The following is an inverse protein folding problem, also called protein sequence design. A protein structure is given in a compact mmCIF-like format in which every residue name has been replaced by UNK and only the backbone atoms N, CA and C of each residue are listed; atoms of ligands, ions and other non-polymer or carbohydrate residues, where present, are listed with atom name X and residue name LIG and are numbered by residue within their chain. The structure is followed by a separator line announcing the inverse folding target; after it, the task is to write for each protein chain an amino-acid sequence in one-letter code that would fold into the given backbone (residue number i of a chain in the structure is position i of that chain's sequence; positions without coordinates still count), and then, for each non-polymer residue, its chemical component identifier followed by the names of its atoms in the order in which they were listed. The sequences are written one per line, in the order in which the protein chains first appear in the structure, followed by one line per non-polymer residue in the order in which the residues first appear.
data_IF_826756146658
#
_entry.id   IF_826756146658
#
_cell.length_a   1.000
_cell.length_b   1.000
_cell.length_c   1.000
_cell.angle_alpha   90.00
_cell.angle_beta   90.00
_cell.angle_gamma   90.00
#
_symmetry.space_group_name_H-M   'P 1'
#
loop_
_entity.id
_entity.type
_entity.pdbx_description
1 polymer ?
#
# COMPACT_ATOMS: atom_id res chain seq x y z
N UNK A 1 -10.25 9.89 -23.14
CA UNK A 1 -11.23 10.54 -22.77
C UNK A 1 -12.26 10.29 -21.29
N UNK A 2 -12.90 8.93 -21.37
CA UNK A 2 -13.60 8.49 -20.13
C UNK A 2 -13.37 8.34 -19.02
N UNK A 3 -12.47 7.40 -18.50
CA UNK A 3 -11.24 7.04 -17.98
C UNK A 3 -10.47 8.30 -17.06
N UNK A 4 -10.22 9.20 -17.57
CA UNK A 4 -9.29 10.54 -17.28
C UNK A 4 -10.49 11.34 -16.62
N UNK A 5 -11.75 11.72 -16.88
CA UNK A 5 -12.94 12.67 -16.22
C UNK A 5 -13.18 11.78 -15.08
N UNK A 6 -13.07 10.35 -14.84
CA UNK A 6 -13.05 9.52 -13.75
C UNK A 6 -12.10 9.87 -12.94
N UNK A 7 -11.17 9.49 -13.20
CA UNK A 7 -9.61 10.06 -12.25
C UNK A 7 -9.30 11.19 -11.61
N UNK A 8 -10.42 11.88 -12.35
CA UNK A 8 -10.44 13.66 -11.86
C UNK A 8 -11.65 13.64 -10.68
N UNK A 9 -12.97 12.54 -10.97
CA UNK A 9 -13.91 12.90 -9.82
C UNK A 9 -12.73 12.11 -8.31
N UNK A 10 -12.51 10.78 -8.45
CA UNK A 10 -11.78 10.43 -7.56
C UNK A 10 -10.42 10.95 -6.94
N UNK A 11 -10.09 12.13 -7.28
CA UNK A 11 -9.16 13.23 -6.80
C UNK A 11 -9.29 13.87 -5.74
N UNK A 12 -9.10 13.66 -4.82
CA UNK A 12 -8.84 14.50 -3.16
C UNK A 12 -9.92 13.83 -2.32
N UNK A 13 -10.55 12.55 -3.10
CA UNK A 13 -11.28 11.77 -1.98
C UNK A 13 -11.28 10.14 -2.19
N UNK A 14 -9.87 10.03 -2.21
CA UNK A 14 -9.79 8.79 -1.78
C UNK A 14 -9.49 8.10 -0.55
N UNK A 15 -9.32 8.96 0.81
CA UNK A 15 -9.02 8.31 1.80
C UNK A 15 -11.08 7.97 2.25
N UNK A 16 -11.58 9.04 1.45
CA UNK A 16 -13.50 8.71 1.80
C UNK A 16 -13.80 7.40 1.59
N UNK A 17 -13.47 7.39 0.34
CA UNK A 17 -13.89 6.55 -0.47
C UNK A 17 -13.28 4.73 -0.07
N UNK A 18 -11.91 4.66 0.26
CA UNK A 18 -11.64 3.62 0.57
C UNK A 18 -11.94 3.42 1.85
N UNK A 19 -12.62 3.88 2.61
CA UNK A 19 -13.34 3.60 3.96
C UNK A 19 -14.71 3.13 3.68
N UNK A 20 -15.53 3.07 2.65
CA UNK A 20 -16.81 2.26 1.85
C UNK A 20 -16.70 1.81 1.03
N UNK A 21 -17.79 0.47 1.39
CA UNK A 21 -17.44 -0.83 0.49
C UNK A 21 -17.94 -0.37 -1.08
N UNK A 22 -18.59 0.74 -1.92
CA UNK A 22 -18.07 1.27 -2.64
C UNK A 22 -16.92 1.31 -3.14
N UNK A 23 -16.55 2.48 -2.44
CA UNK A 23 -15.53 3.37 -3.09
C UNK A 23 -14.49 2.33 -2.82
N UNK A 24 -14.17 1.73 -1.91
CA UNK A 24 -12.82 0.72 -1.71
C UNK A 24 -12.79 -0.47 -3.24
N UNK A 25 -13.93 -0.60 -3.89
CA UNK A 25 -13.99 -1.90 -4.77
C UNK A 25 -13.99 -1.29 -6.22
N UNK A 26 -14.42 0.32 -6.10
CA UNK A 26 -13.67 1.11 -7.61
C UNK A 26 -11.85 1.69 -7.46
N UNK A 27 -11.17 1.82 -5.90
CA UNK A 27 -9.97 1.94 -5.99
C UNK A 27 -9.45 0.88 -6.39
N UNK A 28 -9.87 -0.19 -6.00
CA UNK A 28 -9.18 -1.69 -6.15
C UNK A 28 -9.51 -1.77 -7.94
N UNK A 29 -10.45 -1.41 -8.04
CA UNK A 29 -10.09 -1.94 -9.68
C UNK A 29 -9.45 -1.08 -10.35
N UNK A 30 -9.42 0.45 -10.20
CA UNK A 30 -8.56 1.21 -10.51
C UNK A 30 -6.80 0.68 -10.31
N UNK A 31 -6.37 0.46 -9.50
CA UNK A 31 -5.02 -0.17 -9.44
C UNK A 31 -4.73 -1.38 -9.70
N UNK A 32 -5.93 -2.30 -10.02
CA UNK A 32 -5.64 -3.32 -10.92
C UNK A 32 -5.20 -3.34 -12.50
N UNK A 33 -6.44 -2.14 -12.67
CA UNK A 33 -6.85 -2.70 -14.44
C UNK A 33 -6.38 -1.18 -14.73
N UNK A 34 -5.69 -0.45 -14.33
CA UNK A 34 -4.70 0.78 -14.78
C UNK A 34 -3.27 0.76 -14.79
N UNK A 35 -2.61 1.09 -15.78
CA UNK A 35 -0.77 1.28 -15.39
C UNK A 35 -0.54 2.37 -14.62
N UNK A 36 0.32 2.27 -13.73
CA UNK A 36 1.06 3.07 -13.24
C UNK A 36 1.44 4.01 -14.72
N UNK A 37 1.44 5.45 -14.39
CA UNK A 37 0.89 5.99 -13.32
C UNK A 37 -0.48 6.68 -12.91
N UNK A 38 -1.26 6.52 -13.84
CA UNK A 38 -2.34 6.73 -13.60
C UNK A 38 -3.32 6.44 -12.11
N UNK A 39 -2.99 5.49 -11.49
CA UNK A 39 -3.56 5.10 -9.99
C UNK A 39 -2.48 5.96 -8.98
N UNK A 40 -1.42 6.51 -9.58
CA UNK A 40 -0.18 6.94 -8.82
C UNK A 40 -0.61 7.56 -7.28
N UNK A 41 -2.25 8.44 -7.77
CA UNK A 41 -2.47 9.31 -6.73
C UNK A 41 -3.14 8.59 -5.81
N UNK A 42 -4.23 7.72 -5.73
CA UNK A 42 -4.30 6.76 -5.09
C UNK A 42 -3.48 6.43 -3.71
N UNK A 43 -1.93 6.03 -3.95
CA UNK A 43 -0.90 6.00 -3.43
C UNK A 43 -0.70 7.34 -2.65
N UNK A 44 -0.81 8.78 -3.20
CA UNK A 44 -0.54 9.58 -2.75
C UNK A 44 -1.13 10.06 -2.00
N UNK A 45 -3.00 9.90 -1.79
CA UNK A 45 -3.30 9.94 -1.03
C UNK A 45 -3.67 9.57 0.07
N UNK A 46 -3.15 8.30 0.29
CA UNK A 46 -3.28 7.26 1.17
C UNK A 46 -1.64 7.28 2.21
N UNK A 47 -1.31 8.18 1.68
CA UNK A 47 0.46 8.68 2.56
C UNK A 47 -0.15 9.33 3.63
N UNK A 48 0.08 9.32 4.87
CA UNK A 48 -0.03 9.79 6.10
C UNK A 48 -1.39 8.60 6.89
N UNK A 49 -1.56 7.50 5.78
CA UNK A 49 -2.98 6.95 6.81
C UNK A 49 -2.85 5.78 6.53
N UNK A 50 -1.61 4.86 5.52
CA UNK A 50 -1.46 3.81 5.75
C UNK A 50 -1.46 3.04 6.69
N UNK A 51 -1.11 3.27 8.15
CA UNK A 51 -1.52 2.29 9.37
C UNK A 51 -2.69 2.15 9.74
N UNK A 52 -3.47 3.24 9.83
CA UNK A 52 -5.32 3.60 9.74
C UNK A 52 -5.92 2.79 9.02
N UNK A 53 -5.39 3.02 7.40
CA UNK A 53 -6.15 2.12 6.43
C UNK A 53 -6.09 0.58 6.32
N UNK A 54 -5.01 -0.49 7.54
CA UNK A 54 -4.29 -1.01 7.24
C UNK A 54 -5.59 -2.14 8.51
N UNK A 55 -6.01 -1.11 9.26
CA UNK A 55 -6.90 -1.82 10.56
C UNK A 55 -8.64 -1.53 10.00
N UNK A 56 -8.60 -0.89 8.89
CA UNK A 56 -9.72 -0.73 8.48
C UNK A 56 -10.69 -1.30 7.32
N UNK A 57 -12.25 -1.53 7.87
CA UNK A 57 -12.84 -2.96 7.30
C UNK A 57 -12.76 -2.73 5.54
N UNK A 58 -12.38 -1.61 4.87
CA UNK A 58 -12.68 -1.90 3.50
C UNK A 58 -11.48 -1.17 2.97
N UNK A 59 -10.68 -0.26 3.53
CA UNK A 59 -9.71 0.60 3.27
C UNK A 59 -8.45 -1.09 3.38
N UNK A 60 -8.33 -1.80 4.23
CA UNK A 60 -7.52 -2.87 4.23
C UNK A 60 -7.10 -3.39 2.89
N UNK A 61 -8.16 -3.82 2.40
CA UNK A 61 -8.19 -4.30 0.67
C UNK A 61 -7.99 -3.29 -0.28
N UNK A 62 -7.80 -2.07 -0.11
CA UNK A 62 -7.10 -1.35 -1.38
C UNK A 62 -5.75 -1.67 -1.01
N UNK A 63 -4.78 -1.18 0.09
CA UNK A 63 -3.89 -1.53 0.68
C UNK A 63 -3.38 -2.79 -0.08
N UNK A 64 -4.01 -4.03 0.43
CA UNK A 64 -3.55 -5.49 -0.16
C UNK A 64 -3.39 -5.39 -1.68
N UNK A 65 -4.48 -4.80 -2.41
CA UNK A 65 -4.27 -4.74 -4.04
C UNK A 65 -3.49 -4.10 -4.01
N UNK A 66 -2.62 -2.77 -3.62
CA UNK A 66 -1.39 -2.03 -4.25
C UNK A 66 -0.31 -2.83 -4.35
N UNK A 67 -0.20 -3.35 -2.59
CA UNK A 67 1.13 -4.14 -2.54
C UNK A 67 1.04 -5.20 -3.38
N UNK A 68 0.12 -6.01 -4.47
CA UNK A 68 -0.27 -6.90 -4.84
C UNK A 68 0.55 -6.40 -6.40
N UNK A 69 -0.29 -5.30 -6.61
CA UNK A 69 0.08 -4.93 -8.10
C UNK A 69 1.29 -3.99 -7.97
N UNK A 70 1.63 -2.68 -7.45
CA UNK A 70 2.49 -2.07 -7.52
C UNK A 70 4.11 -2.33 -6.95
N UNK A 71 4.88 -1.86 -7.73
CA UNK A 71 6.17 -1.88 -7.54
C UNK A 71 6.39 -1.65 -6.18
N UNK A 72 7.49 -2.17 -5.50
CA UNK A 72 7.44 -1.73 -3.86
C UNK A 72 8.06 -0.41 -3.74
N UNK A 73 8.93 0.43 -4.43
CA UNK A 73 9.31 1.58 -4.97
C UNK A 73 7.99 2.55 -5.02
N UNK A 74 7.05 2.21 -5.54
CA UNK A 74 6.16 3.46 -5.54
C UNK A 74 5.23 3.05 -4.32
N UNK A 75 5.07 1.82 -3.62
CA UNK A 75 4.04 1.85 -2.57
C UNK A 75 5.46 1.74 -0.96
N UNK A 76 6.48 2.34 -1.31
CA UNK A 76 7.30 2.22 -0.38
C UNK A 76 7.17 3.29 1.00
N UNK A 77 6.71 4.58 0.69
CA UNK A 77 6.02 5.03 1.65
C UNK A 77 4.94 4.30 2.31
N UNK A 78 3.64 3.94 2.14
CA UNK A 78 2.95 3.14 2.97
C UNK A 78 3.03 1.97 3.16
N UNK A 79 4.34 1.30 2.74
CA UNK A 79 4.95 0.12 3.55
C UNK A 79 5.97 0.30 4.56
N UNK A 80 6.44 1.68 4.59
CA UNK A 80 7.16 2.37 5.87
C UNK A 80 6.23 2.55 7.06
N UNK A 81 4.46 3.38 6.22
CA UNK A 81 3.57 3.46 7.13
C UNK A 81 2.99 2.32 8.18
N UNK A 82 3.38 1.14 7.76
CA UNK A 82 2.37 -0.18 8.32
C UNK A 82 3.83 -0.64 8.68
N UNK A 83 4.78 -0.83 8.97
CA UNK A 83 6.02 -1.49 9.62
C UNK A 83 6.38 -0.45 10.43
N UNK A 84 6.85 0.90 9.72
CA UNK A 84 7.34 1.78 10.46
C UNK A 84 6.82 2.34 11.62
N UNK A 85 5.58 1.71 12.02
CA UNK A 85 4.88 2.60 13.43
C UNK A 85 5.72 1.51 14.55
N UNK A 86 6.45 1.97 15.61
CA UNK A 86 7.40 1.13 15.95
C UNK A 86 6.35 1.08 17.28
N UNK A 87 5.01 1.26 17.37
CA UNK A 87 3.97 0.71 18.56
C UNK A 87 3.38 -0.71 18.18
N UNK A 88 3.31 -1.07 16.60
CA UNK A 88 1.94 -1.66 16.33
C UNK A 88 2.51 -2.41 15.34
N UNK A 89 3.50 -3.80 15.31
CA UNK A 89 3.44 -4.66 14.09
C UNK A 89 2.56 -5.84 14.75
N UNK A 90 3.10 -5.89 16.06
CA UNK A 90 2.49 -6.84 16.83
C UNK A 90 0.92 -6.57 16.46
N UNK A 91 0.28 -5.45 17.39
CA UNK A 91 -0.74 -5.16 17.20
C UNK A 91 -1.71 -5.16 16.06
N UNK A 92 -0.93 -4.78 15.05
CA UNK A 92 -1.49 -5.41 13.23
C UNK A 92 -1.78 -6.21 13.22
N UNK A 93 -1.29 -7.25 13.49
CA UNK A 93 -1.13 -9.00 13.22
C UNK A 93 -2.39 -9.22 14.44
N UNK A 94 -2.58 -8.72 15.48
CA UNK A 94 -3.49 -9.22 16.51
C UNK A 94 -5.06 -8.81 15.75
N UNK A 95 -5.06 -7.55 14.70
CA UNK A 95 -6.42 -7.01 13.88
C UNK A 95 -6.61 -8.39 12.57
N UNK A 96 -7.78 -8.62 12.67
CA UNK A 96 -8.68 -9.13 11.76
C UNK A 96 -8.36 -8.40 10.15
N UNK A 97 -8.09 -7.34 10.12
CA UNK A 97 -7.92 -7.14 8.52
C UNK A 97 -5.92 -6.38 8.55
N UNK A 98 -5.64 -6.15 9.73
CA UNK A 98 -3.99 -5.50 9.48
C UNK A 98 -3.21 -6.94 9.34
N UNK A 99 -3.64 -8.12 10.29
CA UNK A 99 -2.74 -9.16 10.02
C UNK A 99 -2.76 -9.87 8.38
N UNK A 100 -4.25 -9.53 7.67
CA UNK A 100 -3.83 -9.76 5.81
C UNK A 100 -3.08 -8.87 5.52
N UNK A 101 -2.80 -7.68 5.71
CA UNK A 101 -1.65 -6.65 4.87
C UNK A 101 -0.88 -6.67 5.16
N UNK A 102 -0.39 -7.48 6.39
CA UNK A 102 0.91 -7.90 7.04
C UNK A 102 1.60 -8.91 5.94
N UNK A 103 0.57 -10.31 5.99
CA UNK A 103 0.80 -11.24 5.00
C UNK A 103 0.56 -10.91 3.80
N UNK A 104 -0.10 -10.18 3.12
CA UNK A 104 0.00 -9.58 1.18
C UNK A 104 1.50 -9.22 1.50
N UNK A 105 1.31 -7.99 2.37
CA UNK A 105 3.18 -7.59 2.46
C UNK A 105 3.93 -8.92 2.35
N UNK A 106 3.95 -9.21 3.35
CA UNK A 106 4.93 -10.43 3.35
C UNK A 106 5.20 -11.24 2.14
N UNK A 107 4.55 -11.68 1.50
CA UNK A 107 4.36 -12.47 0.23
C UNK A 107 4.98 -11.84 -0.93
N UNK A 108 4.35 -10.22 -0.83
CA UNK A 108 4.65 -9.73 -2.33
C UNK A 108 6.41 -9.58 -2.02
N UNK A 109 7.24 -9.01 -1.31
CA UNK A 109 8.18 -8.94 -0.96
C UNK A 109 9.20 -10.31 -0.39
N UNK A 110 8.80 -11.25 -0.36
CA UNK A 110 9.44 -12.23 -0.20
C UNK A 110 9.28 -12.86 -1.66
N UNK A 111 8.48 -12.65 -2.63
CA UNK A 111 8.76 -12.94 -4.23
C UNK A 111 9.21 -11.73 -5.06
N UNK A 112 10.19 -11.21 -4.15
CA UNK A 112 10.67 -10.01 -4.55
C UNK A 112 12.29 -9.94 -4.08
N UNK A 113 12.69 -10.66 -3.56
CA UNK A 113 13.80 -10.85 -2.45
C UNK A 113 14.38 -9.82 -2.06
N UNK A 114 13.59 -8.75 -1.65
CA UNK A 114 13.78 -7.46 -0.99
C UNK A 114 13.74 -7.14 0.63
N UNK A 115 14.03 -8.60 1.14
CA UNK A 115 14.04 -8.97 2.18
C UNK A 115 14.59 -7.57 4.01
N UNK A 116 15.74 -7.20 3.42
CA UNK A 116 16.52 -5.90 4.03
C UNK A 116 15.15 -4.93 3.85
N UNK A 117 14.70 -4.41 3.23
CA UNK A 117 13.88 -3.10 3.24
C UNK A 117 12.56 -3.67 4.37
N UNK A 118 11.99 -4.73 4.43
CA UNK A 118 11.19 -5.08 5.69
C UNK A 118 11.67 -5.14 7.04
N UNK A 119 12.88 -5.64 7.21
CA UNK A 119 13.51 -5.63 8.39
C UNK A 119 14.46 -4.61 8.89
N UNK A 120 14.12 -3.32 7.93
CA UNK A 120 15.38 -2.53 8.56
C UNK A 120 16.90 -2.50 9.09
N UNK A 121 16.89 -3.74 8.21
CA UNK A 121 18.63 -3.88 7.61
C UNK A 121 19.16 -2.91 7.04
N UNK A 122 19.60 -1.81 7.44
CA UNK A 122 21.03 -1.41 6.32
C UNK A 122 21.85 -2.33 6.00
N UNK A 123 21.49 -2.72 4.71
CA UNK A 123 22.66 -3.31 3.77
C UNK A 123 23.69 -2.20 3.52
N UNK A 124 24.56 -2.43 4.13
CA UNK A 124 25.86 -2.10 3.70
C UNK A 124 25.89 -2.21 2.43
N UNK A 125 25.75 -0.94 1.95
CA UNK A 125 26.78 -1.02 0.53
C UNK A 125 28.43 -0.93 0.82
N UNK A 126 28.88 -2.16 0.82
CA UNK A 126 30.46 -2.57 0.39
C UNK A 126 30.22 -1.67 -0.65
N UNK A 127 30.46 -1.01 -0.86
CA UNK A 127 31.50 0.20 -1.64
C UNK A 127 32.54 -0.73 -2.09
N UNK A 128 32.59 -1.64 -3.24
CA UNK A 128 33.66 -2.24 -3.95
C UNK A 128 33.93 -1.77 -5.46
N UNK A 129 34.30 -0.97 -5.39
CA UNK A 129 34.64 0.24 -6.93
C UNK A 129 36.59 0.20 -6.28
N UNK A 130 37.36 -0.81 -6.08
CA UNK A 130 38.69 -1.10 -6.89
C UNK A 130 39.28 -1.93 -6.88
#
# INVERSE_FOLDING_TARGET
PCVEALMETLHGRVLELASTPCGSEVLRTCVRCLPSPTYNFILKELEGRGAQAARHAYAHKVLCTIFETAPLGHAAVLVAEVIGCCESTVDLCKNRFGSRVFATLWASAHRRDHLALLLGVEISQEVDDC
#
